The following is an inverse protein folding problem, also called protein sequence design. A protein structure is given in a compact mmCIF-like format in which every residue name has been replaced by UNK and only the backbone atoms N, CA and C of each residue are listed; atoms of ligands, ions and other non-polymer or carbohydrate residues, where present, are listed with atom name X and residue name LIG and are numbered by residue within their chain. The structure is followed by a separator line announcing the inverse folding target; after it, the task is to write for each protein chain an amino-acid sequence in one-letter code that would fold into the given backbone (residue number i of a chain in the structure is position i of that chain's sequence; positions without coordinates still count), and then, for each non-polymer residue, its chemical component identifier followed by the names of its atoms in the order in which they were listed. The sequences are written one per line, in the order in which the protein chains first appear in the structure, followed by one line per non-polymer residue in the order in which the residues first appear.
data_IF_349599231940
#
_entry.id   IF_349599231940
#
_cell.length_a   1.000
_cell.length_b   1.000
_cell.length_c   1.000
_cell.angle_alpha   90.00
_cell.angle_beta   90.00
_cell.angle_gamma   90.00
#
_symmetry.space_group_name_H-M   'P 1'
#
loop_
_entity.id
_entity.type
_entity.pdbx_description
1 polymer ?
#
# COMPACT_ATOMS: atom_id res chain seq x y z
N UNK A 1 3.37 9.72 30.10
CA UNK A 1 3.19 10.33 28.86
C UNK A 1 2.29 9.18 28.28
N UNK A 2 1.30 8.85 27.50
CA UNK A 2 0.86 7.77 27.18
C UNK A 2 1.08 7.74 25.57
N UNK A 3 1.08 8.66 24.60
CA UNK A 3 1.15 8.91 23.30
C UNK A 3 2.64 8.89 22.47
N UNK A 4 3.08 8.41 21.53
CA UNK A 4 3.72 8.60 20.91
C UNK A 4 3.85 9.14 19.18
N UNK A 5 4.40 10.39 19.41
CA UNK A 5 4.09 11.31 18.42
C UNK A 5 4.98 11.01 16.94
N UNK A 6 5.59 10.51 17.31
CA UNK A 6 6.91 9.98 16.47
C UNK A 6 6.51 8.54 15.67
N UNK A 7 5.91 7.83 16.17
CA UNK A 7 5.35 6.16 15.92
C UNK A 7 3.91 6.32 15.78
N UNK A 8 3.43 7.58 16.07
CA UNK A 8 2.30 7.66 15.92
C UNK A 8 0.93 6.73 16.42
N UNK A 9 1.65 6.31 17.68
CA UNK A 9 1.35 5.21 18.95
C UNK A 9 0.46 5.70 19.58
N UNK A 10 0.34 4.58 20.83
CA UNK A 10 -0.40 4.91 22.04
C UNK A 10 -0.54 4.07 22.88
N UNK A 11 0.07 3.92 24.44
CA UNK A 11 -0.07 2.63 24.91
C UNK A 11 -0.60 3.01 25.69
N UNK A 12 -1.82 1.84 25.72
CA UNK A 12 -3.22 1.90 26.23
C UNK A 12 -3.17 0.55 27.10
N UNK A 13 -4.54 0.78 27.86
CA UNK A 13 -4.69 0.28 29.33
C UNK A 13 -5.48 -1.12 28.79
N UNK A 14 -5.23 -2.25 29.22
CA UNK A 14 -6.56 -3.78 28.85
C UNK A 14 -7.10 -3.70 30.01
N UNK A 15 -8.16 -3.12 29.92
CA UNK A 15 -9.42 -3.55 30.67
C UNK A 15 -9.94 -4.64 30.73
N UNK A 16 -10.48 -5.43 29.70
CA UNK A 16 -11.41 -6.42 29.07
C UNK A 16 -10.91 -7.36 28.27
N UNK A 17 -10.94 -8.31 28.36
CA UNK A 17 -10.31 -9.71 27.75
C UNK A 17 -11.36 -10.23 27.38
N UNK A 18 -12.34 -11.00 25.91
CA UNK A 18 -13.33 -11.07 25.69
C UNK A 18 -12.85 -12.79 25.10
N UNK A 19 -11.87 -13.63 25.27
CA UNK A 19 -11.20 -14.50 24.69
C UNK A 19 -10.79 -15.50 26.19
N UNK A 20 -10.20 -16.13 25.85
CA UNK A 20 -9.31 -17.15 26.86
C UNK A 20 -7.88 -17.06 26.39
N UNK A 21 -7.27 -15.67 26.23
CA UNK A 21 -6.36 -14.83 25.98
C UNK A 21 -5.59 -14.04 26.77
N UNK A 22 -4.02 -14.73 26.82
CA UNK A 22 -3.74 -13.64 27.89
C UNK A 22 -3.08 -12.45 27.22
N UNK A 23 -3.14 -11.36 27.36
CA UNK A 23 -2.49 -10.19 27.20
C UNK A 23 -1.74 -9.25 28.05
N UNK A 24 -0.81 -8.41 27.76
CA UNK A 24 0.11 -7.93 29.48
C UNK A 24 -1.25 -6.58 29.30
N UNK A 25 -0.90 -6.18 30.55
CA UNK A 25 -1.98 -5.00 31.44
C UNK A 25 -1.64 -3.73 30.29
N UNK A 26 -0.48 -3.39 29.22
CA UNK A 26 -1.20 -2.44 28.73
C UNK A 26 -0.15 -3.05 27.26
N UNK A 27 -0.59 -2.27 26.07
CA UNK A 27 0.31 -2.44 25.10
C UNK A 27 -0.09 -0.86 24.24
N UNK A 28 0.98 -1.05 23.78
CA UNK A 28 0.79 0.07 22.02
C UNK A 28 0.24 -0.25 21.06
N UNK A 29 -0.79 0.61 20.73
CA UNK A 29 -1.21 1.05 19.37
C UNK A 29 -1.15 2.04 18.74
N UNK A 30 -1.77 1.42 17.53
CA UNK A 30 -1.66 3.13 16.47
C UNK A 30 -2.67 3.88 16.67
N UNK A 31 -3.12 4.83 16.18
CA UNK A 31 -3.34 6.48 16.50
C UNK A 31 -4.71 5.72 15.94
N UNK A 32 -4.27 5.06 14.70
CA UNK A 32 -4.90 4.78 13.71
C UNK A 32 -6.55 4.22 14.36
N UNK A 33 -6.30 3.40 14.98
CA UNK A 33 -6.61 1.97 15.05
C UNK A 33 -7.68 2.41 17.13
N UNK A 34 -7.92 4.18 17.50
CA UNK A 34 -8.46 4.54 18.40
C UNK A 34 -9.77 5.00 17.89
N UNK A 35 -10.47 4.64 18.76
CA UNK A 35 -11.73 5.17 18.69
C UNK A 35 -12.11 6.45 20.43
N UNK A 36 -12.91 7.33 20.10
CA UNK A 36 -12.95 8.13 21.11
C UNK A 36 -14.10 7.58 22.13
N UNK A 37 -13.57 7.89 23.34
CA UNK A 37 -14.95 7.11 24.45
C UNK A 37 -15.56 8.28 24.89
N UNK A 38 -16.72 7.70 25.31
CA UNK A 38 -17.58 8.98 25.73
C UNK A 38 -17.86 9.69 27.00
N UNK A 39 -16.63 9.08 27.80
CA UNK A 39 -15.94 10.37 28.81
C UNK A 39 -14.66 10.10 28.73
N UNK A 40 -13.80 11.59 28.52
CA UNK A 40 -13.00 11.81 27.86
C UNK A 40 -12.58 12.82 28.98
N UNK A 41 -11.32 12.89 29.28
CA UNK A 41 -10.56 13.57 30.31
C UNK A 41 -10.24 15.04 29.87
N UNK A 42 -9.75 15.05 28.58
CA UNK A 42 -9.82 16.40 27.97
C UNK A 42 -11.32 17.39 27.69
N UNK A 43 -11.30 18.19 27.65
CA UNK A 43 -12.88 19.01 27.91
C UNK A 43 -12.29 20.00 26.20
N UNK A 44 -11.08 20.18 25.49
CA UNK A 44 -11.27 20.86 24.43
C UNK A 44 -11.57 20.77 22.99
N UNK A 45 -11.77 19.08 23.15
CA UNK A 45 -12.75 18.61 21.86
C UNK A 45 -13.87 17.77 22.77
N UNK A 46 -14.84 17.75 22.39
CA UNK A 46 -15.97 17.03 22.46
C UNK A 46 -15.93 15.52 21.93
N UNK A 47 -16.71 13.99 21.77
CA UNK A 47 -16.22 12.96 21.28
C UNK A 47 -16.65 12.91 19.83
N UNK A 48 -17.14 14.18 19.45
CA UNK A 48 -17.77 14.03 18.00
C UNK A 48 -16.29 14.77 17.34
N UNK A 49 -15.78 15.81 18.05
CA UNK A 49 -14.88 16.36 17.83
C UNK A 49 -13.83 15.07 17.48
N UNK A 50 -13.60 14.70 18.54
CA UNK A 50 -12.47 13.75 18.91
C UNK A 50 -12.84 12.57 17.76
N UNK A 51 -13.51 12.31 17.23
CA UNK A 51 -14.03 11.03 16.54
C UNK A 51 -13.35 12.03 15.13
N UNK A 52 -13.97 12.96 14.72
CA UNK A 52 -13.33 13.56 13.36
C UNK A 52 -12.11 13.50 13.28
N UNK A 53 -11.23 14.48 14.20
CA UNK A 53 -9.29 14.57 14.37
C UNK A 53 -9.04 12.66 14.41
N UNK A 54 -9.87 11.76 14.54
CA UNK A 54 -9.19 10.47 14.05
C UNK A 54 -9.76 9.76 12.75
N UNK A 55 -10.77 10.47 12.29
CA UNK A 55 -11.04 10.06 11.15
C UNK A 55 -10.28 10.91 9.74
N UNK A 56 -10.07 12.61 10.03
CA UNK A 56 -9.08 12.72 9.05
C UNK A 56 -7.66 12.55 9.32
N UNK A 57 -6.94 11.52 10.63
CA UNK A 57 -5.85 11.27 10.43
C UNK A 57 -6.00 9.62 9.40
N UNK A 58 -6.61 9.28 9.79
CA UNK A 58 -7.40 7.94 8.90
C UNK A 58 -7.08 7.78 7.65
N UNK A 59 -7.68 9.01 6.77
CA UNK A 59 -8.13 9.37 6.12
C UNK A 59 -6.33 9.64 4.98
N UNK A 60 -5.92 10.86 6.08
CA UNK A 60 -3.99 10.93 5.64
C UNK A 60 -3.88 9.85 5.40
N UNK A 61 -3.56 8.83 6.51
CA UNK A 61 -2.54 7.65 6.07
C UNK A 61 -3.09 6.51 5.13
N UNK A 62 -4.42 6.65 5.24
CA UNK A 62 -4.62 5.73 4.33
C UNK A 62 -4.50 5.76 3.17
N UNK A 63 -4.93 7.35 2.65
CA UNK A 63 -5.46 7.70 1.11
C UNK A 63 -4.45 8.77 0.44
N UNK A 64 -3.71 9.44 1.50
CA UNK A 64 -2.81 10.65 0.95
C UNK A 64 -1.55 10.24 1.36
N UNK A 65 -0.84 9.93 2.31
CA UNK A 65 0.55 9.18 2.61
C UNK A 65 0.15 8.43 1.64
N UNK A 66 1.62 8.88 1.32
CA UNK A 66 2.29 7.40 0.35
C UNK A 66 3.30 7.35 0.70
N UNK A 67 4.39 6.05 0.54
CA UNK A 67 5.61 5.27 0.84
C UNK A 67 6.54 5.97 0.57
N UNK A 68 6.63 6.81 -0.02
CA UNK A 68 7.83 7.47 -0.77
C UNK A 68 7.92 8.62 -0.09
N UNK A 69 6.68 9.34 0.68
CA UNK A 69 6.51 10.98 1.07
C UNK A 69 7.71 10.85 2.77
N UNK A 70 8.35 9.54 3.15
CA UNK A 70 8.92 9.57 3.93
C UNK A 70 10.46 9.41 3.74
N UNK A 71 10.74 9.38 2.15
CA UNK A 71 12.08 10.06 2.04
C UNK A 71 12.27 11.67 1.05
N UNK A 72 11.40 12.49 1.08
CA UNK A 72 11.01 13.58 0.70
C UNK A 72 12.22 14.40 1.73
N UNK A 73 13.16 15.63 0.85
CA UNK A 73 13.49 16.07 1.35
C UNK A 73 13.13 16.92 2.59
N UNK A 74 13.28 17.14 3.59
CA UNK A 74 12.99 18.03 5.42
C UNK A 74 12.30 19.23 4.81
N UNK A 75 12.89 19.65 3.38
CA UNK A 75 12.47 21.38 2.95
C UNK A 75 11.57 21.40 2.12
N UNK A 76 10.79 19.77 2.01
CA UNK A 76 9.36 20.30 0.84
C UNK A 76 8.62 20.17 2.34
N UNK A 77 7.87 21.37 1.37
CA UNK A 77 6.06 21.44 1.88
C UNK A 77 5.52 20.56 1.56
N UNK A 78 4.96 19.39 2.17
CA UNK A 78 3.92 18.79 1.49
C UNK A 78 2.62 18.88 1.62
N UNK A 79 2.12 19.68 2.14
CA UNK A 79 1.18 20.64 2.03
C UNK A 79 0.80 21.42 0.97
N UNK A 80 1.63 22.30 0.80
CA UNK A 80 1.78 22.94 -0.35
C UNK A 80 2.03 21.78 -1.79
N UNK A 81 2.62 20.64 -1.24
CA UNK A 81 3.14 20.08 -2.47
C UNK A 81 2.02 19.00 -2.58
N UNK A 82 1.64 17.90 -2.05
CA UNK A 82 0.89 17.06 -2.21
C UNK A 82 -0.76 16.99 -1.57
N UNK A 83 -1.20 17.99 -1.01
CA UNK A 83 -2.62 17.61 0.13
C UNK A 83 -3.64 17.74 -1.13
N UNK A 84 -3.75 18.66 -1.53
CA UNK A 84 -4.75 19.51 -2.89
C UNK A 84 -4.87 18.30 -4.25
N UNK A 85 -3.12 17.78 -4.57
CA UNK A 85 -3.71 16.98 -5.70
C UNK A 85 -4.05 15.49 -5.46
N UNK A 86 -3.58 15.14 -3.94
CA UNK A 86 -4.04 13.59 -3.79
C UNK A 86 -5.32 13.84 -3.55
N UNK A 87 -6.07 14.69 -2.45
CA UNK A 87 -7.36 14.60 -2.08
C UNK A 87 -8.34 14.87 -3.34
N UNK A 88 -7.89 15.57 -4.24
CA UNK A 88 -8.86 15.82 -5.70
C UNK A 88 -8.80 14.38 -6.55
N UNK A 89 -7.33 13.71 -6.27
CA UNK A 89 -6.90 12.04 -7.06
C UNK A 89 -7.99 11.32 -6.63
N UNK A 90 -8.48 11.21 -5.19
CA UNK A 90 -9.33 10.14 -4.36
C UNK A 90 -10.49 10.35 -4.59
N UNK A 91 -11.00 11.53 -4.73
CA UNK A 91 -12.15 11.92 -5.09
C UNK A 91 -12.44 11.87 -6.69
N UNK A 92 -11.69 12.15 -7.45
CA UNK A 92 -11.90 11.67 -8.84
C UNK A 92 -12.25 10.60 -9.16
N UNK A 93 -10.91 8.91 -8.19
CA UNK A 93 -10.99 7.86 -8.53
C UNK A 93 -12.46 7.49 -7.87
N UNK A 94 -13.32 7.95 -6.58
CA UNK A 94 -14.23 7.79 -5.86
C UNK A 94 -15.10 7.91 -6.92
N UNK A 95 -15.65 9.39 -7.58
CA UNK A 95 -16.45 9.67 -8.43
C UNK A 95 -16.56 9.03 -10.04
N UNK A 96 -15.40 8.07 -10.54
CA UNK A 96 -15.55 7.73 -11.33
C UNK A 96 -15.12 8.75 -12.62
N UNK A 97 -14.60 9.85 -12.32
CA UNK A 97 -14.13 10.62 -13.17
C UNK A 97 -12.78 9.96 -13.89
N UNK A 98 -11.91 9.20 -12.81
CA UNK A 98 -10.91 8.13 -13.56
C UNK A 98 -11.04 7.33 -14.01
N UNK A 99 -11.03 6.83 -15.58
CA UNK A 99 -11.64 4.95 -15.66
C UNK A 99 -11.15 4.04 -14.98
N UNK A 100 -11.78 3.21 -14.69
CA UNK A 100 -11.51 2.01 -14.16
C UNK A 100 -9.78 1.28 -14.39
N UNK A 101 -9.68 1.06 -15.74
CA UNK A 101 -8.39 0.69 -15.91
C UNK A 101 -7.24 1.69 -15.03
N UNK A 102 -7.34 2.85 -15.10
CA UNK A 102 -6.33 3.75 -14.47
C UNK A 102 -6.46 3.39 -13.14
N UNK A 103 -7.95 3.77 -12.45
CA UNK A 103 -7.71 3.44 -10.92
C UNK A 103 -7.23 2.16 -10.62
N UNK A 104 -7.27 0.91 -11.37
CA UNK A 104 -6.57 -0.28 -11.12
C UNK A 104 -4.45 0.05 -11.01
N UNK A 105 -4.64 0.75 -12.04
CA UNK A 105 -3.29 0.91 -12.39
C UNK A 105 -2.27 1.63 -11.01
N UNK A 106 -3.24 2.97 -10.58
CA UNK A 106 -3.00 3.69 -9.25
C UNK A 106 -2.96 2.78 -8.14
N UNK A 107 -4.09 2.13 -7.91
CA UNK A 107 -3.92 0.90 -6.62
C UNK A 107 -3.08 -0.06 -6.67
N UNK A 108 -2.81 -0.18 -7.67
CA UNK A 108 -1.33 -1.15 -7.90
C UNK A 108 0.01 -0.67 -7.51
N UNK A 109 0.29 0.13 -7.78
CA UNK A 109 1.52 1.13 -8.35
C UNK A 109 1.29 1.63 -6.26
N UNK A 110 0.41 1.91 -5.68
CA UNK A 110 0.39 2.32 -4.09
C UNK A 110 0.62 1.08 -3.40
N UNK A 111 0.02 0.11 -3.72
CA UNK A 111 0.36 -1.22 -3.37
C UNK A 111 1.90 -1.97 -3.24
N UNK A 112 2.05 -1.65 -4.51
CA UNK A 112 3.28 -2.09 -4.79
C UNK A 112 5.05 -1.12 -4.33
N UNK A 113 4.45 0.24 -4.12
CA UNK A 113 4.60 0.99 -3.16
C UNK A 113 4.87 0.55 -1.38
N UNK A 114 3.54 0.12 -1.08
CA UNK A 114 3.88 -0.17 0.42
C UNK A 114 5.08 -1.16 0.15
N UNK A 115 4.67 -2.26 -0.45
CA UNK A 115 5.13 -3.31 -0.25
C UNK A 115 6.55 -3.39 -0.29
N UNK A 116 7.11 -1.98 -1.08
CA UNK A 116 8.96 -2.03 -1.88
C UNK A 116 9.02 -1.37 -0.45
N UNK A 117 8.17 -0.51 0.47
CA UNK A 117 9.30 0.63 1.69
C UNK A 117 8.92 -0.68 2.78
N UNK A 118 8.18 -1.59 3.06
CA UNK A 118 8.45 -2.80 3.92
C UNK A 118 9.28 -3.59 4.32
N UNK A 119 9.82 -3.90 2.42
CA UNK A 119 11.10 -4.59 2.34
C UNK A 119 12.68 -3.40 2.37
N UNK A 120 12.29 -2.61 2.12
CA UNK A 120 13.33 -1.31 2.29
C UNK A 120 13.68 -1.44 3.96
N UNK A 121 12.81 -1.01 4.62
CA UNK A 121 12.91 -0.77 6.01
C UNK A 121 13.58 -1.70 6.71
N UNK A 122 12.75 -3.28 6.42
CA UNK A 122 13.69 -4.71 6.84
C UNK A 122 15.07 -5.16 6.37
N UNK A 123 14.95 -4.37 5.44
CA UNK A 123 16.67 -4.67 4.75
C UNK A 123 17.55 -3.71 5.93
N UNK A 124 16.90 -2.29 5.62
CA UNK A 124 17.70 -1.28 7.13
C UNK A 124 17.84 -1.69 8.07
N UNK A 125 16.99 -2.51 8.70
CA UNK A 125 16.48 -3.27 10.03
C UNK A 125 18.05 -4.38 9.94
N UNK A 126 17.68 -5.12 9.28
CA UNK A 126 19.09 -6.04 9.61
C UNK A 126 20.00 -5.75 8.82
N UNK A 127 20.50 -4.42 8.38
CA UNK A 127 21.63 -4.16 8.20
C UNK A 127 22.40 -3.54 8.96
N UNK A 128 21.56 -2.57 9.47
CA UNK A 128 22.02 -1.52 10.95
C UNK A 128 22.41 -2.89 12.17
N UNK A 129 21.39 -4.25 12.66
CA UNK A 129 21.56 -5.09 13.74
C UNK A 129 22.74 -5.96 13.18
N UNK A 130 23.64 -6.08 12.26
CA UNK A 130 25.20 -6.64 11.78
C UNK A 130 26.10 -5.75 11.73
N UNK A 131 25.59 -4.39 12.04
CA UNK A 131 26.91 -3.48 12.16
C UNK A 131 27.42 -3.19 13.40
N UNK A 132 26.69 -3.98 14.22
CA UNK A 132 26.72 -3.69 16.15
C UNK A 132 27.63 -5.20 16.45
N UNK A 133 27.30 -6.26 15.38
CA UNK A 133 28.05 -7.56 15.77
C UNK A 133 29.70 -7.17 15.08
N UNK A 134 30.67 -5.97 16.00
CA UNK A 134 32.09 -6.47 15.26
C UNK A 134 32.63 -6.72 13.78
N UNK A 135 31.66 -7.17 13.25
CA UNK A 135 31.88 -7.36 11.90
C UNK A 135 31.81 -6.44 10.68
N UNK A 136 32.55 -5.29 11.09
CA UNK A 136 32.63 -4.39 10.07
C UNK A 136 32.90 -4.39 8.70
N UNK A 137 32.85 -5.34 8.52
CA UNK A 137 33.97 -5.43 7.18
C UNK A 137 32.97 -5.86 5.81
N UNK A 138 32.08 -5.92 5.38
CA UNK A 138 30.78 -6.78 4.53
C UNK A 138 29.32 -6.80 5.01
N UNK A 139 29.02 -5.66 4.59
CA UNK A 139 27.44 -5.45 4.31
C UNK A 139 27.44 -6.23 3.22
N UNK A 140 26.47 -7.26 3.22
CA UNK A 140 26.47 -8.66 2.25
C UNK A 140 26.28 -7.62 0.63
N UNK A 141 27.30 -7.69 0.10
CA UNK A 141 27.14 -7.05 -1.46
C UNK A 141 25.77 -7.45 -2.21
N UNK A 142 25.45 -8.51 -1.90
CA UNK A 142 24.02 -9.03 -2.45
C UNK A 142 23.51 -7.99 -1.80
N UNK A 143 22.63 -7.89 -0.39
CA UNK A 143 22.01 -7.17 0.38
C UNK A 143 22.04 -5.83 -0.63
N UNK A 144 22.61 -4.97 -0.62
CA UNK A 144 23.60 -3.68 -0.76
C UNK A 144 23.11 -3.19 -2.25
N UNK A 145 23.16 -4.72 -3.00
CA UNK A 145 22.64 -4.31 -4.49
C UNK A 145 21.00 -4.78 -4.75
N UNK A 146 20.20 -4.80 -3.60
CA UNK A 146 19.14 -5.77 -3.63
C UNK A 146 18.25 -4.18 -2.61
N UNK A 147 18.60 -3.22 -1.91
CA UNK A 147 18.59 -2.32 -1.40
C UNK A 147 18.14 -1.48 -2.64
N UNK A 148 19.22 -1.32 -3.43
CA UNK A 148 19.59 -0.02 -4.30
C UNK A 148 18.21 -0.53 -5.56
N UNK A 149 18.24 -2.08 -5.90
CA UNK A 149 17.47 -2.21 -6.95
C UNK A 149 15.59 -1.04 -6.16
N UNK A 150 15.51 -1.75 -4.98
CA UNK A 150 13.81 -1.47 -4.12
C UNK A 150 14.01 -0.49 -4.69
N UNK A 151 14.99 0.84 -4.06
CA UNK A 151 15.33 2.11 -4.59
C UNK A 151 14.95 3.09 -5.29
N UNK A 152 15.57 2.16 -6.54
CA UNK A 152 15.28 2.14 -7.36
C UNK A 152 13.81 2.13 -8.62
N UNK A 153 13.28 1.02 -7.92
CA UNK A 153 11.81 0.99 -8.46
C UNK A 153 10.90 1.73 -7.45
N UNK A 154 11.17 2.35 -6.14
CA UNK A 154 10.42 2.93 -5.32
C UNK A 154 10.30 4.48 -6.15
N UNK A 155 11.68 5.34 -6.52
CA UNK A 155 11.19 6.45 -7.61
C UNK A 155 10.63 6.11 -8.89
N UNK A 156 10.90 4.83 -9.80
CA UNK A 156 10.00 4.92 -10.79
C UNK A 156 8.53 4.61 -10.53
N UNK A 157 8.07 4.30 -9.34
CA UNK A 157 6.83 4.42 -8.84
C UNK A 157 6.40 5.53 -9.00
N UNK A 158 7.19 6.62 -7.78
CA UNK A 158 7.07 8.11 -7.46
C UNK A 158 6.81 8.35 -8.73
N UNK A 159 7.50 8.60 -9.65
CA UNK A 159 7.59 9.27 -11.41
C UNK A 159 6.36 8.64 -11.58
N UNK A 160 5.79 7.83 -11.94
CA UNK A 160 4.41 7.16 -12.58
C UNK A 160 3.28 7.62 -11.47
N UNK A 161 3.60 7.75 -10.81
CA UNK A 161 2.21 8.22 -9.79
C UNK A 161 2.36 10.02 -10.38
N UNK A 162 3.23 10.57 -10.05
CA UNK A 162 3.71 11.93 -10.04
C UNK A 162 3.03 12.24 -11.71
N UNK A 163 2.21 12.19 -12.16
CA UNK A 163 2.22 11.76 -14.17
C UNK A 163 0.40 11.48 -14.03
N UNK A 164 0.13 10.60 -12.37
CA UNK A 164 -1.13 10.15 -12.54
C UNK A 164 -2.31 11.02 -11.59
N UNK A 165 -1.13 11.52 -10.80
CA UNK A 165 -2.08 12.61 -9.43
C UNK A 165 -2.26 14.07 -10.43
N UNK A 166 -0.96 14.48 -11.84
CA UNK A 166 -1.57 15.11 -12.38
C UNK A 166 -2.98 15.05 -13.21
N UNK A 167 -4.33 16.37 -12.89
CA UNK A 167 -5.08 16.22 -13.86
C UNK A 167 -5.25 15.77 -15.39
N UNK A 168 -4.11 17.10 -16.10
CA UNK A 168 -4.00 17.28 -17.47
C UNK A 168 -3.18 16.20 -17.73
N UNK A 169 -2.83 15.55 -17.30
CA UNK A 169 -1.50 14.32 -17.85
C UNK A 169 -2.41 13.02 -17.65
N UNK A 170 -2.70 12.83 -16.41
CA UNK A 170 -3.82 11.57 -16.51
C UNK A 170 -4.94 11.66 -17.16
N UNK A 171 -5.53 13.10 -17.69
CA UNK A 171 -6.56 13.12 -18.90
C UNK A 171 -6.49 12.91 -20.54
N UNK A 172 -4.88 13.05 -20.37
CA UNK A 172 -4.29 12.68 -21.79
C UNK A 172 -3.89 11.35 -21.86
N UNK A 173 -3.71 10.44 -20.97
CA UNK A 173 -3.51 9.28 -20.97
C UNK A 173 -4.76 8.25 -20.86
N UNK A 174 -6.20 8.64 -20.42
CA UNK A 174 -7.25 8.31 -20.81
C UNK A 174 -7.89 8.48 -22.30
N UNK A 175 -7.32 10.02 -22.67
CA UNK A 175 -7.99 9.67 -24.64
C UNK A 175 -7.16 8.71 -24.85
N UNK A 176 -5.77 8.70 -24.73
CA UNK A 176 -5.24 7.88 -25.43
C UNK A 176 -3.95 6.73 -25.06
N UNK A 177 -5.14 5.17 -24.81
CA UNK A 177 -4.95 4.48 -24.17
C UNK A 177 -3.66 3.73 -24.59
N UNK A 178 -2.47 4.24 -25.41
CA UNK A 178 -1.71 3.57 -26.17
C UNK A 178 -0.13 3.52 -25.20
N UNK A 179 -0.64 4.55 -24.24
CA UNK A 179 0.59 4.57 -23.26
C UNK A 179 0.52 3.60 -22.14
N UNK A 180 -0.93 3.68 -21.54
CA UNK A 180 -0.86 2.60 -20.82
C UNK A 180 -1.36 1.35 -21.00
N UNK A 181 -1.12 0.92 -22.12
CA UNK A 181 -1.59 -0.69 -22.75
C UNK A 181 0.58 -1.02 -22.59
N UNK A 182 1.40 0.35 -23.14
CA UNK A 182 2.86 0.18 -23.04
C UNK A 182 3.06 0.01 -21.17
N UNK A 183 2.82 0.96 -20.70
CA UNK A 183 3.34 0.89 -18.74
C UNK A 183 2.45 -0.39 -18.65
N UNK A 184 1.27 -0.92 -18.43
CA UNK A 184 0.43 -2.26 -18.44
C UNK A 184 1.64 -3.78 -19.18
N UNK A 185 2.03 -3.25 -20.34
CA UNK A 185 2.98 -4.52 -20.96
C UNK A 185 3.79 -4.54 -20.06
N UNK A 186 4.99 -3.39 -20.26
CA UNK A 186 6.44 -3.31 -19.49
C UNK A 186 5.79 -3.95 -17.83
N UNK A 187 4.89 -3.72 -17.27
CA UNK A 187 4.86 -4.34 -15.98
C UNK A 187 4.85 -5.88 -16.16
N UNK A 188 3.81 -6.29 -16.80
CA UNK A 188 3.42 -8.26 -17.63
C UNK A 188 4.89 -8.69 -17.59
N UNK A 189 5.97 -7.65 -18.41
CA UNK A 189 7.03 -8.32 -18.63
C UNK A 189 8.14 -8.01 -17.79
N UNK A 190 7.66 -7.36 -16.44
CA UNK A 190 8.94 -7.08 -15.38
C UNK A 190 8.54 -8.26 -14.23
N UNK A 191 6.92 -8.68 -14.33
CA UNK A 191 6.51 -9.91 -13.44
C UNK A 191 6.98 -10.89 -13.87
N UNK A 192 7.39 -11.51 -15.12
CA UNK A 192 7.32 -12.35 -16.18
C UNK A 192 5.95 -12.74 -16.37
N UNK A 193 5.82 -13.31 -17.81
CA UNK A 193 4.76 -13.69 -18.40
C UNK A 193 4.82 -15.29 -18.37
N UNK A 194 3.76 -15.09 -16.94
CA UNK A 194 2.47 -16.22 -16.86
C UNK A 194 1.57 -15.93 -17.91
N UNK A 195 1.17 -17.16 -18.32
CA UNK A 195 -0.19 -17.58 -19.25
C UNK A 195 -1.36 -17.59 -18.28
N UNK A 196 -2.05 -16.99 -18.01
CA UNK A 196 -3.44 -16.62 -17.28
C UNK A 196 -4.57 -17.47 -18.42
N UNK A 197 -5.31 -18.39 -17.69
CA UNK A 197 -6.50 -18.69 -18.31
C UNK A 197 -7.77 -18.40 -16.93
N UNK A 198 -8.91 -17.67 -17.82
CA UNK A 198 -9.99 -17.23 -16.92
C UNK A 198 -10.98 -18.47 -17.96
N UNK A 199 -11.66 -19.53 -16.75
CA UNK A 199 -12.72 -20.37 -16.69
C UNK A 199 -13.97 -19.70 -16.22
N UNK A 200 -14.91 -19.51 -16.67
CA UNK A 200 -16.20 -19.59 -16.02
C UNK A 200 -17.01 -20.24 -15.53
N UNK A 201 -17.36 -20.69 -14.88
CA UNK A 201 -18.43 -21.46 -13.50
C UNK A 201 -19.75 -21.34 -13.58
N UNK A 202 -20.73 -21.80 -14.48
CA UNK A 202 -21.62 -21.45 -14.23
C UNK A 202 -22.32 -22.72 -13.40
N UNK A 203 -21.85 -23.74 -12.18
CA UNK A 203 -22.22 -24.44 -11.51
C UNK A 203 -23.03 -25.79 -12.59
N UNK A 204 -22.39 -27.02 -11.57
CA UNK A 204 -23.09 -28.47 -12.00
C UNK A 204 -22.28 -29.68 -11.21
N UNK A 205 -22.56 -30.46 -10.95
CA UNK A 205 -22.76 -32.03 -10.34
C UNK A 205 -20.73 -31.66 -10.48
N UNK A 206 -20.39 -32.32 -9.92
CA UNK A 206 -18.41 -32.42 -9.28
C UNK A 206 -17.79 -33.16 -10.51
N UNK A 207 -18.97 -34.32 -11.26
CA UNK A 207 -18.48 -35.22 -12.41
C UNK A 207 -18.54 -34.11 -13.65
N UNK A 208 -19.58 -33.22 -13.85
CA UNK A 208 -19.38 -32.42 -15.29
C UNK A 208 -18.27 -31.27 -14.70
N UNK A 209 -18.19 -31.14 -13.48
CA UNK A 209 -16.84 -30.12 -12.98
C UNK A 209 -15.72 -30.83 -13.69
N UNK A 210 -15.53 -31.63 -13.50
CA UNK A 210 -14.16 -32.81 -14.00
C UNK A 210 -14.18 -33.15 -15.02
N UNK A 211 -15.39 -32.99 -15.98
CA UNK A 211 -15.12 -33.39 -17.26
C UNK A 211 -15.06 -31.97 -17.91
N UNK A 212 -15.52 -30.51 -17.41
CA UNK A 212 -14.98 -29.35 -17.76
C UNK A 212 -14.02 -29.39 -17.92
N UNK A 213 -12.78 -29.48 -16.65
CA UNK A 213 -11.54 -29.18 -16.64
C UNK A 213 -10.76 -29.77 -17.62
N UNK A 214 -11.46 -31.12 -17.61
CA UNK A 214 -10.81 -32.16 -18.22
C UNK A 214 -9.95 -31.80 -19.94
N UNK A 215 -11.64 -31.17 -20.41
CA UNK A 215 -11.78 -30.43 -21.89
C UNK A 215 -11.11 -29.00 -21.88
N UNK A 216 -11.24 -28.14 -20.70
CA UNK A 216 -10.40 -27.15 -20.33
C UNK A 216 -8.49 -27.64 -21.04
N UNK A 217 -8.28 -28.39 -20.36
CA UNK A 217 -6.80 -28.85 -20.97
C UNK A 217 -6.41 -29.26 -22.13
N UNK A 218 -7.15 -29.93 -22.96
CA UNK A 218 -6.90 -29.61 -24.50
C UNK A 218 -6.94 -28.78 -25.15
N UNK A 219 -7.07 -27.42 -24.57
CA UNK A 219 -7.12 -26.10 -24.83
C UNK A 219 -6.17 -25.04 -24.03
N UNK A 220 -5.02 -25.42 -23.15
CA UNK A 220 -4.50 -24.94 -22.39
C UNK A 220 -2.59 -26.15 -22.25
N UNK A 221 -1.80 -24.88 -22.64
CA UNK A 221 -0.72 -25.63 -21.95
C UNK A 221 -0.75 -26.16 -20.31
N UNK A 222 0.29 -27.67 -20.61
CA UNK A 222 0.45 -27.76 -19.32
C UNK A 222 0.70 -27.08 -17.82
N UNK A 223 1.11 -26.19 -18.14
CA UNK A 223 2.26 -25.31 -17.17
C UNK A 223 1.49 -24.10 -16.72
N UNK A 224 0.25 -23.86 -17.76
CA UNK A 224 -0.92 -22.74 -17.26
C UNK A 224 -1.41 -23.39 -15.89
N UNK A 225 -1.48 -22.09 -14.89
CA UNK A 225 -2.71 -21.86 -13.51
C UNK A 225 -3.69 -21.90 -14.02
N UNK A 226 -4.87 -21.97 -13.70
CA UNK A 226 -6.51 -22.24 -13.86
C UNK A 226 -6.86 -21.52 -12.69
#
# INVERSE_FOLDING_TARGET
EQVDFSELSALVKIVAVQDEIHLPEKCDVPLVELYPTQEQENSALDLIGTANCIDQLRFFFNHLWMPWDADDDDNVDWVASHLETRIRLFFDMKRGIVNKETCDIIRTLIREGREIGAKISRLEDDISDEEEEDTRCLVDEGKACQLMKLHFRMQQIKNEMDVLENPAMRDMLQRNPVGINAIEVKRRESRGRKIEAFFVWHGASLQATIDSLNKAKEFLPDDVFI
#
